data_IF_957170798742
#
_entry.id   IF_957170798742
#
_cell.length_a   1.000
_cell.length_b   1.000
_cell.length_c   1.000
_cell.angle_alpha   90.00
_cell.angle_beta   90.00
_cell.angle_gamma   90.00
#
_symmetry.space_group_name_H-M   'P 1'
#
loop_
_entity.id
_entity.type
_entity.pdbx_description
1 polymer ?
#
# COMPACT_ATOMS: atom_id res chain seq x y z
N UNK A 1 -3.49 -1.92 -13.81
CA UNK A 1 -4.46 -2.79 -12.86
C UNK A 1 -4.54 -3.14 -11.29
N UNK A 2 -5.73 -2.89 -10.50
CA UNK A 2 -5.03 -3.11 -8.68
C UNK A 2 -6.44 -3.44 -8.31
N UNK A 3 -6.30 -3.98 -7.08
CA UNK A 3 -7.60 -4.26 -6.33
C UNK A 3 -7.62 -3.78 -5.01
N UNK A 4 -8.56 -3.39 -4.38
CA UNK A 4 -8.67 -2.58 -2.18
C UNK A 4 -9.51 -3.70 -1.96
N UNK A 5 -9.40 -4.15 -1.09
CA UNK A 5 -10.72 -5.21 -0.61
C UNK A 5 -9.90 -5.20 1.13
N UNK A 6 -11.32 -4.84 1.78
CA UNK A 6 -11.27 -5.02 3.35
C UNK A 6 -11.40 -6.20 3.76
N UNK A 7 -10.47 -6.60 4.92
CA UNK A 7 -10.93 -7.75 5.50
C UNK A 7 -11.50 -7.52 7.02
N UNK A 8 -12.87 -7.57 7.27
CA UNK A 8 -12.88 -7.23 8.53
C UNK A 8 -12.74 -8.22 9.60
N UNK A 9 -12.47 -9.19 9.40
CA UNK A 9 -11.60 -10.18 10.12
C UNK A 9 -10.40 -10.27 11.21
N UNK A 10 -9.95 -9.26 10.56
CA UNK A 10 -8.11 -9.06 10.76
C UNK A 10 -7.75 -7.55 10.12
N UNK A 11 -9.26 -6.90 10.18
CA UNK A 11 -8.88 -5.29 10.30
C UNK A 11 -7.86 -5.07 9.36
N UNK A 12 -7.53 -5.40 7.90
CA UNK A 12 -7.09 -5.04 7.34
C UNK A 12 -7.24 -4.97 5.94
N UNK A 13 -6.43 -3.93 5.15
CA UNK A 13 -7.06 -3.37 4.09
C UNK A 13 -5.29 -3.94 2.97
N UNK A 14 -6.57 -5.35 1.99
CA UNK A 14 -5.61 -5.65 1.22
C UNK A 14 -5.53 -5.00 -0.08
N UNK A 15 -4.37 -4.82 -0.47
CA UNK A 15 -4.04 -4.08 -2.18
C UNK A 15 -3.55 -4.64 -2.83
N UNK A 16 -3.60 -5.15 -4.06
CA UNK A 16 -2.93 -6.13 -5.13
C UNK A 16 -2.92 -5.06 -6.33
N UNK A 17 -1.62 -4.54 -6.62
CA UNK A 17 -1.31 -4.06 -8.20
C UNK A 17 -0.68 -4.91 -8.89
N UNK A 18 -0.72 -4.96 -10.04
CA UNK A 18 -0.04 -5.46 -11.42
C UNK A 18 0.22 -4.89 -12.44
N UNK A 19 1.33 -4.57 -13.24
CA UNK A 19 1.42 -4.04 -14.70
C UNK A 19 2.82 -3.35 -14.38
N UNK A 20 2.22 -1.71 -15.62
CA UNK A 20 2.94 -1.06 -15.44
C UNK A 20 2.20 0.24 -15.55
N UNK A 21 2.30 0.99 -14.31
CA UNK A 21 1.16 2.64 -14.10
C UNK A 21 1.68 3.28 -15.04
N UNK A 22 0.44 4.40 -15.23
CA UNK A 22 0.49 5.63 -15.65
C UNK A 22 -0.07 6.85 -15.16
N UNK A 23 0.25 8.29 -15.04
CA UNK A 23 0.10 9.21 -14.24
C UNK A 23 -1.37 9.04 -13.94
N UNK A 24 -2.41 8.28 -14.52
CA UNK A 24 -3.99 8.23 -14.97
C UNK A 24 -4.38 7.08 -14.06
N UNK A 25 -3.77 5.94 -14.37
CA UNK A 25 -4.48 5.23 -13.01
C UNK A 25 -3.22 5.72 -11.94
N UNK A 26 -2.77 6.11 -11.72
CA UNK A 26 -2.11 6.37 -10.36
C UNK A 26 -3.25 6.98 -9.73
N UNK A 27 -3.54 8.07 -10.37
CA UNK A 27 -4.64 9.32 -9.70
C UNK A 27 -5.82 8.41 -9.57
N UNK A 28 -6.13 7.60 -10.06
CA UNK A 28 -7.42 6.70 -9.81
C UNK A 28 -7.34 6.13 -8.88
N UNK A 29 -6.04 5.43 -8.57
CA UNK A 29 -6.02 4.52 -7.19
C UNK A 29 -5.64 5.68 -5.96
N UNK A 30 -5.03 6.14 -5.97
CA UNK A 30 -5.12 7.08 -5.00
C UNK A 30 -6.48 7.82 -4.87
N UNK A 31 -7.26 8.04 -5.53
CA UNK A 31 -8.65 9.25 -5.18
C UNK A 31 -9.34 7.71 -3.85
N UNK A 32 -9.14 6.58 -5.27
CA UNK A 32 -9.98 5.27 -4.88
C UNK A 32 -9.47 4.68 -2.98
N UNK A 33 -8.26 4.57 -2.69
CA UNK A 33 -7.49 4.27 -1.64
C UNK A 33 -7.62 5.28 -0.35
N UNK A 34 -8.09 6.48 -0.54
CA UNK A 34 -8.01 7.45 0.09
C UNK A 34 -9.56 7.58 0.81
N UNK A 35 -10.63 7.56 -0.83
CA UNK A 35 -12.06 7.31 -0.26
C UNK A 35 -12.06 6.20 0.43
N UNK A 36 -11.97 5.13 0.15
CA UNK A 36 -12.29 3.96 0.65
C UNK A 36 -11.37 3.55 1.85
N UNK A 37 -10.25 3.83 2.43
CA UNK A 37 -9.70 4.31 3.68
C UNK A 37 -10.42 5.10 4.04
N UNK A 38 -11.06 6.74 3.74
CA UNK A 38 -11.94 7.12 5.09
C UNK A 38 -13.10 6.66 6.02
N UNK A 39 -13.55 5.67 4.51
CA UNK A 39 -15.05 5.11 4.84
C UNK A 39 -14.82 3.87 6.40
N UNK A 40 -13.93 3.13 5.93
CA UNK A 40 -12.93 1.97 6.47
C UNK A 40 -12.69 2.26 7.67
N UNK A 41 -12.24 3.70 8.23
CA UNK A 41 -11.60 4.49 8.88
C UNK A 41 -13.10 4.66 10.49
N UNK A 42 -13.61 5.38 9.79
CA UNK A 42 -15.38 5.62 10.20
C UNK A 42 -16.16 4.29 10.66
N UNK A 43 -15.92 3.18 10.14
CA UNK A 43 -16.90 2.76 10.20
C UNK A 43 -16.39 1.66 11.17
N UNK A 44 -15.11 1.23 11.34
CA UNK A 44 -14.43 0.36 11.34
C UNK A 44 -13.31 0.64 12.35
N UNK A 45 -12.94 1.87 12.41
CA UNK A 45 -11.36 2.01 12.94
C UNK A 45 -9.98 1.95 12.13
N UNK A 46 -9.00 2.23 12.91
CA UNK A 46 -7.88 1.78 12.63
C UNK A 46 -7.86 0.25 11.97
N UNK A 47 -6.96 0.39 10.72
CA UNK A 47 -6.63 -0.93 10.09
C UNK A 47 -5.17 -0.77 9.69
N UNK A 48 -4.68 -2.32 9.76
CA UNK A 48 -3.51 -2.47 8.73
C UNK A 48 -3.39 -2.41 7.44
N UNK A 49 -2.50 -2.49 6.72
CA UNK A 49 -2.92 -2.39 5.35
C UNK A 49 -1.79 -3.40 4.63
N UNK A 50 -1.71 -4.49 3.80
CA UNK A 50 -0.46 -5.19 3.72
C UNK A 50 -1.06 -4.85 1.65
N UNK A 51 -0.10 -4.51 0.80
CA UNK A 51 0.07 -4.27 -0.01
C UNK A 51 0.62 -5.20 -1.23
N UNK A 52 0.10 -6.17 -1.94
CA UNK A 52 0.88 -6.86 -2.76
C UNK A 52 1.16 -6.50 -3.95
N UNK A 53 2.63 -5.71 -3.74
CA UNK A 53 3.17 -5.46 -5.38
C UNK A 53 3.84 -6.68 -6.28
N UNK A 54 3.58 -7.53 -5.98
CA UNK A 54 4.95 -8.94 -6.73
C UNK A 54 4.60 -9.01 -8.28
N UNK A 55 3.41 -8.38 -8.67
CA UNK A 55 3.06 -8.86 -9.58
C UNK A 55 3.38 -7.33 -10.58
N UNK A 56 3.71 -6.39 -9.79
CA UNK A 56 3.56 -4.61 -10.23
C UNK A 56 4.86 -4.66 -10.93
N UNK A 57 5.17 -4.06 -11.98
CA UNK A 57 6.59 -3.85 -12.90
C UNK A 57 7.06 -2.48 -12.39
N UNK A 58 8.12 -1.91 -12.03
CA UNK A 58 9.19 -1.31 -11.86
C UNK A 58 8.09 0.20 -12.20
N UNK A 59 8.01 1.42 -11.60
CA UNK A 59 7.15 1.90 -12.11
C UNK A 59 8.04 3.33 -12.31
N UNK A 60 7.62 4.04 -13.58
CA UNK A 60 8.24 5.51 -13.48
C UNK A 60 8.25 6.35 -12.54
N UNK A 61 9.27 6.99 -12.32
CA UNK A 61 9.28 8.29 -11.34
C UNK A 61 7.88 9.43 -11.21
N UNK A 62 7.25 9.73 -11.88
CA UNK A 62 6.29 10.19 -12.18
C UNK A 62 4.77 9.17 -11.02
N UNK A 63 4.93 8.06 -11.18
CA UNK A 63 3.76 7.51 -10.77
C UNK A 63 4.91 7.41 -9.12
N UNK A 64 5.60 7.03 -8.65
CA UNK A 64 6.31 7.16 -7.79
C UNK A 64 6.64 8.78 -7.11
N UNK A 65 6.16 9.49 -7.53
CA UNK A 65 6.09 10.85 -7.09
C UNK A 65 5.10 11.06 -6.71
N UNK A 66 3.85 10.32 -7.46
CA UNK A 66 2.32 10.63 -6.70
C UNK A 66 2.14 10.01 -5.43
N UNK A 67 2.44 8.16 -5.56
CA UNK A 67 2.46 7.66 -4.33
C UNK A 67 3.36 8.08 -3.13
N UNK A 68 4.03 9.01 -3.44
CA UNK A 68 5.01 9.34 -2.01
C UNK A 68 3.95 11.02 -1.70
N UNK A 69 3.44 11.74 -2.31
CA UNK A 69 2.70 12.35 -1.62
C UNK A 69 1.65 12.18 -1.19
N UNK A 70 0.75 10.86 -1.24
CA UNK A 70 -0.43 10.58 -0.86
C UNK A 70 0.24 9.80 0.28
N UNK A 71 0.90 9.65 0.52
CA UNK A 71 1.38 8.61 2.03
C UNK A 71 1.09 9.55 3.29
N UNK A 72 1.24 10.66 3.54
CA UNK A 72 0.92 11.71 4.75
C UNK A 72 -0.37 11.54 5.02
N UNK A 73 -1.16 11.23 3.89
CA UNK A 73 -2.76 11.14 4.42
C UNK A 73 -3.16 9.60 4.70
N UNK A 74 -2.35 9.07 3.82
CA UNK A 74 -2.60 7.63 4.04
C UNK A 74 -2.28 7.32 5.25
N UNK A 75 -1.27 7.59 5.77
CA UNK A 75 -0.53 7.54 7.08
C UNK A 75 -1.72 7.69 8.35
N UNK A 76 -2.58 8.65 8.07
CA UNK A 76 -3.27 9.34 8.81
C UNK A 76 -4.78 8.64 9.00
N UNK A 77 -4.93 8.53 7.94
CA UNK A 77 -6.17 7.56 7.47
C UNK A 77 -6.39 5.94 7.88
N UNK A 78 -4.90 5.16 7.92
CA UNK A 78 -4.59 4.01 8.88
C UNK A 78 -4.72 3.60 10.27
N UNK A 79 -3.97 4.72 10.76
CA UNK A 79 -3.26 4.81 12.14
C UNK A 79 -2.92 3.29 12.60
N UNK A 80 -2.25 2.77 11.76
CA UNK A 80 -1.74 1.13 11.73
C UNK A 80 -0.48 1.21 10.97
N UNK A 81 0.05 0.06 10.92
CA UNK A 81 1.41 -0.33 10.02
C UNK A 81 0.86 -0.63 8.47
N UNK A 82 1.65 -0.35 7.43
CA UNK A 82 1.06 -0.28 6.58
C UNK A 82 2.41 -1.38 6.07
N UNK A 83 2.49 -2.63 5.22
CA UNK A 83 3.25 -3.82 4.80
C UNK A 83 2.99 -3.63 3.20
N UNK A 84 4.25 -3.88 2.45
CA UNK A 84 4.13 -3.71 1.23
C UNK A 84 5.23 -5.78 1.10
N UNK A 85 4.53 -6.07 -0.09
CA UNK A 85 5.43 -7.11 -0.41
C UNK A 85 5.85 -7.39 -2.08
N UNK A 86 7.13 -7.14 -2.24
CA UNK A 86 7.26 -6.71 -3.36
C UNK A 86 8.22 -8.13 -4.09
N UNK A 87 8.45 -8.15 -5.31
CA UNK A 87 9.09 -9.55 -5.95
C UNK A 87 10.51 -9.53 -6.26
N UNK A 88 11.45 -8.32 -5.86
CA UNK A 88 12.72 -8.59 -5.69
C UNK A 88 13.70 -7.35 -5.08
N UNK A 89 14.91 -7.23 -5.16
CA UNK A 89 15.45 -6.22 -4.53
C UNK A 89 15.36 -4.94 -5.25
N UNK A 90 14.95 -4.89 -6.26
CA UNK A 90 15.13 -3.28 -7.18
C UNK A 90 14.00 -2.89 -6.86
N UNK A 91 12.89 -3.94 -6.94
CA UNK A 91 10.97 -3.09 -6.61
C UNK A 91 11.11 -2.63 -5.32
N UNK A 92 11.69 -3.29 -4.15
CA UNK A 92 11.97 -3.37 -3.04
C UNK A 92 12.69 -1.68 -2.48
N UNK A 93 14.12 -1.38 -3.20
CA UNK A 93 14.24 -0.22 -3.75
C UNK A 93 13.86 0.87 -3.86
N UNK A 94 13.01 1.16 -5.01
CA UNK A 94 11.95 1.23 -5.49
C UNK A 94 10.88 1.95 -4.13
N UNK A 95 9.82 0.79 -3.80
CA UNK A 95 8.96 0.79 -2.82
C UNK A 95 9.65 1.49 -1.82
N UNK A 96 10.36 1.98 -1.13
CA UNK A 96 11.26 1.74 -0.17
C UNK A 96 11.42 4.17 -0.31
N UNK A 97 10.91 4.30 -1.88
CA UNK A 97 11.24 5.82 -1.76
C UNK A 97 9.95 6.31 -1.75
N UNK A 98 9.02 5.93 -1.56
CA UNK A 98 7.81 6.11 -0.73
C UNK A 98 6.84 5.49 0.83
N UNK A 99 7.38 4.41 0.63
CA UNK A 99 6.84 3.67 1.66
C UNK A 99 8.09 3.87 3.02
N UNK A 100 7.92 4.98 3.90
CA UNK A 100 8.95 5.11 4.71
C UNK A 100 8.28 5.36 5.81
N UNK A 101 8.99 5.68 7.04
CA UNK A 101 8.86 5.92 8.42
C UNK A 101 8.57 4.28 9.06
N UNK A 102 8.60 4.62 10.47
CA UNK A 102 8.47 3.20 11.47
C UNK A 102 7.19 2.37 11.16
N UNK A 103 6.20 3.15 10.67
CA UNK A 103 4.80 2.18 10.66
C UNK A 103 4.86 1.66 9.23
N UNK A 104 5.98 1.96 8.41
CA UNK A 104 5.77 1.37 6.93
C UNK A 104 7.20 0.47 6.87
N UNK A 105 7.01 -0.27 5.94
CA UNK A 105 8.11 -1.56 5.94
C UNK A 105 8.05 -2.58 4.82
N UNK A 106 8.61 -2.76 3.97
CA UNK A 106 9.11 -3.35 3.28
C UNK A 106 9.51 -4.76 2.67
N UNK A 107 9.12 -6.13 2.42
CA UNK A 107 9.45 -7.66 2.42
C UNK A 107 9.22 -7.84 0.84
N UNK A 108 9.91 -9.03 0.99
CA UNK A 108 10.45 -9.85 -0.41
C UNK A 108 9.53 -11.26 0.02
N UNK A 109 8.98 -11.29 1.84
CA UNK A 109 8.19 -12.50 1.69
C UNK A 109 6.84 -12.18 2.23
N UNK A 110 6.11 -12.56 1.99
CA UNK A 110 4.50 -12.44 2.26
C UNK A 110 4.26 -12.74 3.21
N UNK A 111 5.10 -14.19 3.85
CA UNK A 111 4.12 -14.54 5.31
C UNK A 111 4.94 -13.73 6.11
N UNK A 112 5.98 -13.38 6.36
CA UNK A 112 7.16 -12.63 7.01
C UNK A 112 5.91 -10.58 7.32
N UNK A 113 5.59 -10.71 5.91
CA UNK A 113 4.98 -9.48 6.28
C UNK A 113 3.44 -9.59 7.09
N UNK A 114 2.83 -10.50 6.73
CA UNK A 114 1.59 -10.51 7.73
C UNK A 114 1.78 -10.75 9.28
N UNK A 115 3.12 -11.28 9.43
CA UNK A 115 3.77 -11.66 10.91
C UNK A 115 3.97 -10.61 11.94
N UNK A 116 4.63 -9.30 11.13
CA UNK A 116 5.02 -8.44 11.22
C UNK A 116 3.57 -7.26 11.14
N UNK A 117 2.49 -7.54 10.74
CA UNK A 117 1.36 -6.99 10.69
C UNK A 117 0.27 -7.00 11.70
N UNK A 118 0.69 -8.47 12.44
CA UNK A 118 -0.03 -9.25 13.04
C UNK A 118 0.35 -8.92 14.63
N UNK A 119 2.15 -8.75 14.84
CA UNK A 119 2.83 -8.58 15.73
C UNK A 119 2.48 -7.30 16.89
#
# INVERSE_FOLDING_TARGET
MYTIEYDAATRSLHIVTEGFWTPAVTAAFVAELLARGTAIRLRHGPFTVLADLRAAAIQPTQVVDALAAMMPRALKVTSRPIAAVVANNLAKLQTERYLVGANCRTFLDADEAKRWLAA
#
